data_IF_226462537074
#
_entry.id   IF_226462537074
#
_cell.length_a   1.000
_cell.length_b   1.000
_cell.length_c   1.000
_cell.angle_alpha   90.00
_cell.angle_beta   90.00
_cell.angle_gamma   90.00
#
_symmetry.space_group_name_H-M   'P 1'
#
loop_
_entity.id
_entity.type
_entity.pdbx_description
1 polymer ?
#
# COMPACT_ATOMS: atom_id res chain seq x y z
N UNK A 1 -12.56 -11.66 -21.12
CA UNK A 1 -10.92 -10.61 -20.67
C UNK A 1 -10.12 -11.40 -21.07
N UNK A 2 -9.21 -11.32 -21.70
CA UNK A 2 -7.94 -12.32 -21.86
C UNK A 2 -7.03 -12.34 -20.28
N UNK A 3 -7.11 -13.25 -20.03
CA UNK A 3 -6.26 -13.75 -18.46
C UNK A 3 -4.80 -13.87 -18.89
N UNK A 4 -4.47 -14.19 -20.04
CA UNK A 4 -2.98 -14.55 -20.20
C UNK A 4 -2.30 -13.28 -20.29
N UNK A 5 -3.09 -11.92 -21.03
CA UNK A 5 -2.31 -10.80 -21.54
C UNK A 5 -2.43 -9.69 -19.64
N UNK A 6 -2.72 -10.28 -18.74
CA UNK A 6 -2.60 -9.52 -17.68
C UNK A 6 -1.28 -9.92 -17.21
N UNK A 7 -0.37 -8.63 -17.23
CA UNK A 7 1.01 -9.11 -16.39
C UNK A 7 1.25 -7.56 -15.59
N UNK A 8 1.84 -7.61 -14.04
CA UNK A 8 2.13 -6.42 -13.51
C UNK A 8 3.32 -6.10 -14.14
N UNK A 9 3.33 -4.76 -14.66
CA UNK A 9 4.79 -4.11 -15.36
C UNK A 9 5.43 -3.35 -14.46
N UNK A 10 6.55 -3.43 -13.96
CA UNK A 10 7.58 -2.92 -12.79
C UNK A 10 7.97 -1.12 -13.74
N UNK A 11 8.09 -0.96 -12.85
CA UNK A 11 8.22 0.83 -12.82
C UNK A 11 9.42 1.53 -11.60
N UNK A 12 10.60 2.10 -11.90
CA UNK A 12 11.52 2.86 -11.01
C UNK A 12 9.82 3.83 -10.37
N UNK A 13 10.10 3.32 -9.02
CA UNK A 13 9.59 4.22 -7.73
C UNK A 13 8.02 3.97 -8.22
N UNK A 14 7.30 3.24 -8.63
CA UNK A 14 5.95 2.56 -8.38
C UNK A 14 6.05 1.17 -7.59
N UNK A 15 5.64 1.33 -6.49
CA UNK A 15 5.87 -0.23 -5.25
C UNK A 15 4.21 -0.33 -5.01
N UNK A 16 3.31 0.15 -4.64
CA UNK A 16 1.90 -0.18 -4.79
C UNK A 16 1.65 -1.19 -5.15
N UNK A 17 1.89 -2.31 -5.20
CA UNK A 17 1.49 -2.98 -5.42
C UNK A 17 0.11 -3.61 -5.95
N UNK A 18 -1.11 -3.22 -5.09
CA UNK A 18 -2.42 -3.49 -5.31
C UNK A 18 -2.54 -2.37 -6.81
N UNK A 19 -2.38 -1.18 -6.62
CA UNK A 19 -2.45 -0.23 -7.60
C UNK A 19 -2.09 -0.73 -9.03
N UNK A 20 -0.77 -1.51 -8.96
CA UNK A 20 0.05 -2.06 -10.49
C UNK A 20 -0.99 -3.22 -10.86
N UNK A 21 -1.50 -3.96 -9.93
CA UNK A 21 -2.02 -5.26 -9.92
C UNK A 21 -3.27 -4.73 -10.88
N UNK A 22 -4.18 -3.61 -10.04
CA UNK A 22 -5.44 -3.02 -10.98
C UNK A 22 -5.30 -2.32 -12.39
N UNK A 23 -3.92 -1.88 -12.48
CA UNK A 23 -3.35 -1.22 -13.65
C UNK A 23 -3.18 -2.53 -14.92
N UNK A 24 -2.58 -4.19 -14.27
CA UNK A 24 -2.94 -4.56 -15.44
C UNK A 24 -3.78 -5.75 -15.45
N UNK A 25 -5.14 -5.19 -14.87
CA UNK A 25 -6.24 -5.84 -15.05
C UNK A 25 -7.00 -4.99 -15.88
N UNK A 26 -6.83 -4.01 -15.60
CA UNK A 26 -6.68 -2.32 -16.77
C UNK A 26 -6.98 -2.54 -18.12
N UNK A 27 -5.45 -3.18 -18.37
CA UNK A 27 -4.70 -2.95 -19.25
C UNK A 27 -5.18 -4.45 -20.49
N UNK A 28 -5.64 -5.23 -19.61
CA UNK A 28 -6.44 -6.86 -20.36
C UNK A 28 -7.92 -6.41 -20.67
N UNK A 29 -8.21 -5.19 -20.01
CA UNK A 29 -9.48 -4.60 -20.24
C UNK A 29 -9.89 -3.76 -21.54
N UNK A 30 -8.47 -3.95 -22.29
CA UNK A 30 -8.30 -2.41 -23.30
C UNK A 30 -8.17 -0.88 -22.35
N UNK A 31 -7.87 -1.08 -21.29
CA UNK A 31 -8.32 0.30 -20.59
C UNK A 31 -6.45 0.41 -20.30
N UNK A 32 -6.65 2.13 -19.17
CA UNK A 32 -5.45 2.67 -18.97
C UNK A 32 -5.84 3.44 -17.52
N UNK A 33 -5.40 2.89 -16.37
CA UNK A 33 -5.61 3.22 -15.45
C UNK A 33 -4.58 4.18 -14.58
N UNK A 34 -4.52 5.91 -14.09
CA UNK A 34 -3.28 6.47 -13.70
C UNK A 34 -3.03 5.79 -12.44
N UNK A 35 -2.02 5.81 -12.21
CA UNK A 35 -1.22 5.07 -11.09
C UNK A 35 -1.30 5.80 -9.81
N UNK A 36 -1.66 7.52 -9.90
CA UNK A 36 -0.72 8.10 -8.87
C UNK A 36 -2.58 8.45 -8.26
N UNK A 37 -3.49 8.21 -9.20
CA UNK A 37 -5.03 8.71 -8.44
C UNK A 37 -5.31 7.32 -8.17
N UNK A 38 -4.96 6.01 -8.54
CA UNK A 38 -5.27 4.72 -7.68
C UNK A 38 -4.50 5.03 -6.47
N UNK A 39 -3.10 5.05 -6.14
CA UNK A 39 -3.10 5.62 -5.59
C UNK A 39 -3.87 6.90 -4.24
N UNK A 40 -3.98 7.46 -4.30
CA UNK A 40 -4.50 8.73 -4.13
C UNK A 40 -6.23 8.19 -3.73
N UNK A 41 -6.42 7.72 -4.75
CA UNK A 41 -8.18 7.28 -4.43
C UNK A 41 -8.00 6.06 -3.11
N UNK A 42 -7.27 5.07 -3.16
CA UNK A 42 -7.02 4.10 -1.90
C UNK A 42 -6.60 4.83 -0.36
N UNK A 43 -6.39 6.10 -0.92
CA UNK A 43 -5.53 7.06 0.51
C UNK A 43 -4.27 6.81 0.55
N UNK A 44 -3.53 5.98 0.38
CA UNK A 44 -2.56 5.19 0.04
C UNK A 44 -1.00 6.22 0.22
N UNK A 45 -0.99 7.07 -0.61
CA UNK A 45 0.15 8.30 -0.84
C UNK A 45 0.25 9.06 -0.43
N UNK A 46 -0.56 9.45 0.40
CA UNK A 46 -0.52 10.49 1.49
C UNK A 46 -0.73 9.84 3.19
N UNK A 47 -0.90 8.30 3.38
CA UNK A 47 -0.49 7.18 4.35
C UNK A 47 0.74 6.50 4.83
N UNK A 48 1.41 7.23 5.77
CA UNK A 48 2.31 5.80 6.80
C UNK A 48 1.68 5.03 6.96
N UNK A 49 2.58 3.15 7.09
CA UNK A 49 2.15 2.77 7.98
C UNK A 49 3.49 1.86 8.29
N UNK A 50 2.96 1.40 9.67
CA UNK A 50 4.17 0.79 9.86
C UNK A 50 3.10 -0.52 11.04
N UNK A 51 4.23 -1.72 11.85
CA UNK A 51 4.36 -2.57 13.15
C UNK A 51 4.89 -1.79 14.05
N UNK A 52 4.20 -2.24 15.10
CA UNK A 52 4.81 -2.09 16.53
C UNK A 52 5.01 -3.71 16.82
N UNK A 53 4.97 -4.70 16.55
CA UNK A 53 5.11 -5.86 17.30
C UNK A 53 6.22 -6.71 16.17
N UNK A 54 6.63 -6.49 14.73
CA UNK A 54 7.36 -6.57 14.06
C UNK A 54 8.94 -6.68 13.77
N UNK A 55 9.42 -7.25 13.78
CA UNK A 55 11.34 -6.86 13.44
C UNK A 55 11.67 -5.79 12.75
N UNK A 56 10.43 -5.41 11.66
CA UNK A 56 11.02 -5.00 10.52
C UNK A 56 9.52 -3.95 10.03
N UNK A 57 9.83 -2.66 9.94
CA UNK A 57 8.77 -1.84 9.35
C UNK A 57 8.36 -1.72 7.99
N UNK A 58 9.72 -2.08 6.84
CA UNK A 58 9.63 -2.42 5.56
C UNK A 58 8.28 -2.99 4.63
N UNK A 59 8.02 -3.70 5.18
CA UNK A 59 7.25 -4.37 4.69
C UNK A 59 5.63 -4.32 4.63
N UNK A 60 5.52 -3.45 5.57
CA UNK A 60 4.11 -3.08 5.60
C UNK A 60 3.07 -1.69 5.37
N UNK A 61 4.51 -0.89 4.37
CA UNK A 61 3.37 0.18 3.66
C UNK A 61 3.11 -0.92 2.70
N UNK A 62 2.91 -2.18 1.82
CA UNK A 62 2.16 -3.21 1.20
C UNK A 62 1.01 -3.75 1.70
N UNK A 63 0.87 -3.46 2.59
CA UNK A 63 0.02 -4.04 3.52
C UNK A 63 -1.17 -3.93 2.66
N UNK A 64 -2.08 -5.05 3.06
CA UNK A 64 -3.86 -5.17 2.36
C UNK A 64 -4.68 -3.78 3.07
N UNK A 65 -4.17 -2.71 2.39
CA UNK A 65 -5.19 -1.40 2.47
C UNK A 65 -6.37 -1.56 1.80
N UNK A 66 -6.86 -2.55 2.18
CA UNK A 66 -8.45 -3.32 1.77
C UNK A 66 -9.70 -2.64 1.82
N UNK A 67 -9.86 -1.99 2.88
CA UNK A 67 -10.91 -0.92 3.57
C UNK A 67 -11.27 -0.13 2.59
N UNK A 68 -10.60 0.23 1.59
CA UNK A 68 -10.90 1.41 0.39
C UNK A 68 -10.82 1.00 -0.34
N UNK A 69 -10.47 -0.68 -1.21
CA UNK A 69 -10.25 -1.09 -2.38
C UNK A 69 -11.33 -1.15 -3.09
N UNK A 70 -12.56 -1.50 -2.92
CA UNK A 70 -13.99 -2.08 -3.60
C UNK A 70 -14.63 -0.70 -3.73
N UNK A 71 -14.25 0.59 -2.74
CA UNK A 71 -14.78 1.99 -3.34
C UNK A 71 -14.06 2.36 -4.30
N UNK A 72 -12.62 2.36 -4.25
CA UNK A 72 -11.67 3.08 -4.98
C UNK A 72 -11.89 2.47 -6.76
N UNK A 73 -11.46 1.02 -6.64
CA UNK A 73 -11.92 0.57 -7.40
C UNK A 73 -12.64 0.92 -8.91
N UNK A 74 -13.76 1.03 -8.07
CA UNK A 74 -15.44 1.30 -8.65
C UNK A 74 -15.33 2.56 -8.91
N UNK A 75 -14.83 3.52 -8.67
CA UNK A 75 -14.79 4.90 -8.93
C UNK A 75 -13.67 4.83 -10.49
N UNK A 76 -13.03 3.97 -10.79
CA UNK A 76 -12.71 3.22 -11.98
C UNK A 76 -13.08 2.50 -12.93
N UNK A 77 -14.30 2.11 -12.54
CA UNK A 77 -14.92 1.13 -13.59
C UNK A 77 -15.09 -0.51 -13.19
N UNK A 78 -14.33 -0.53 -11.89
CA UNK A 78 -13.61 -1.86 -12.04
C UNK A 78 -14.82 -2.48 -10.85
N UNK A 79 -15.69 -4.03 -10.81
CA UNK A 79 -16.05 -4.42 -9.69
C UNK A 79 -15.33 -5.22 -8.87
N UNK A 80 -15.08 -5.00 -7.99
CA UNK A 80 -14.69 -6.01 -6.87
C UNK A 80 -15.38 -6.90 -6.35
N UNK A 81 -15.54 -8.18 -5.97
CA UNK A 81 -16.17 -8.55 -5.39
C UNK A 81 -15.78 -9.45 -4.17
N UNK A 82 -15.33 -9.05 -2.77
CA UNK A 82 -14.64 -9.66 -1.78
C UNK A 82 -14.70 -10.99 -1.86
N UNK A 83 -13.76 -12.03 -1.43
CA UNK A 83 -14.05 -13.71 -1.21
C UNK A 83 -14.12 -13.39 0.51
N UNK A 84 -13.77 -12.41 1.77
CA UNK A 84 -14.19 -12.65 3.07
C UNK A 84 -13.83 -10.90 3.06
N UNK A 85 -14.42 -10.66 4.67
CA UNK A 85 -14.08 -9.52 4.75
C UNK A 85 -13.30 -9.31 5.44
N UNK A 86 -12.06 -7.30 5.28
CA UNK A 86 -11.23 -7.38 5.28
C UNK A 86 -10.26 -7.81 7.06
N UNK A 87 -11.40 -7.08 7.74
CA UNK A 87 -11.43 -7.47 9.32
C UNK A 87 -11.11 -9.21 9.97
N UNK A 88 -11.06 -10.03 8.92
CA UNK A 88 -11.08 -11.48 9.04
C UNK A 88 -9.25 -11.95 8.88
N UNK A 89 -8.63 -11.03 8.04
CA UNK A 89 -7.83 -10.99 7.48
C UNK A 89 -6.16 -11.18 8.46
N UNK A 90 -6.47 -10.14 9.07
CA UNK A 90 -4.99 -9.75 9.92
C UNK A 90 -5.48 -11.07 11.31
N UNK A 91 -6.49 -11.34 11.44
CA UNK A 91 -6.86 -12.77 12.66
C UNK A 91 -6.24 -14.17 12.35
N UNK A 92 -6.29 -14.12 10.96
CA UNK A 92 -5.98 -15.65 10.27
C UNK A 92 -4.80 -16.19 9.64
N UNK A 93 -4.03 -14.97 10.07
CA UNK A 93 -2.29 -14.76 9.88
C UNK A 93 -1.59 -15.65 10.72
N UNK A 94 -2.31 -15.81 12.29
CA UNK A 94 -1.75 -16.10 13.16
C UNK A 94 -2.39 -18.02 13.46
N UNK A 95 -3.74 -18.07 13.26
CA UNK A 95 -4.34 -19.20 12.99
C UNK A 95 -3.89 -20.28 12.30
N UNK A 96 -3.48 -21.73 13.00
CA UNK A 96 -3.25 -22.93 12.68
C UNK A 96 -4.43 -23.30 11.78
N UNK A 97 -5.26 -23.28 11.77
CA UNK A 97 -6.58 -23.98 10.39
C UNK A 97 -6.92 -22.64 9.14
N UNK A 98 -5.78 -22.06 9.22
CA UNK A 98 -5.86 -20.61 8.14
C UNK A 98 -5.83 -21.42 6.50
N UNK A 99 -4.61 -22.21 6.99
CA UNK A 99 -4.41 -23.21 5.00
C UNK A 99 -5.62 -23.57 4.69
N UNK A 100 -5.64 -24.60 5.81
CA UNK A 100 -7.25 -25.16 6.05
C UNK A 100 -8.87 -24.86 5.01
N UNK A 101 -8.65 -23.20 5.58
CA UNK A 101 -9.34 -22.35 5.39
C UNK A 101 -9.32 -22.19 3.79
N UNK A 102 -8.03 -21.68 3.55
CA UNK A 102 -8.06 -21.25 2.26
C UNK A 102 -8.41 -22.59 1.38
N UNK A 103 -8.02 -23.59 1.76
CA UNK A 103 -8.03 -25.07 0.96
C UNK A 103 -9.52 -25.37 0.56
N UNK A 104 -9.87 -24.77 1.95
CA UNK A 104 -11.69 -25.27 1.62
C UNK A 104 -12.65 -24.68 1.06
N UNK A 105 -12.41 -22.92 1.20
CA UNK A 105 -13.00 -21.84 1.12
C UNK A 105 -12.43 -20.63 -0.25
N UNK A 106 -11.59 -20.27 0.09
CA UNK A 106 -11.07 -19.56 -0.99
C UNK A 106 -10.35 -20.26 -2.61
N UNK A 107 -9.50 -21.39 -2.29
CA UNK A 107 -9.62 -21.85 -3.37
C UNK A 107 -10.64 -22.10 -4.60
N UNK A 108 -11.75 -23.14 -4.05
CA UNK A 108 -12.85 -23.16 -4.78
C UNK A 108 -13.91 -21.96 -5.77
N UNK A 109 -13.62 -21.20 -4.82
CA UNK A 109 -13.83 -19.31 -5.23
C UNK A 109 -13.07 -19.00 -6.28
N UNK A 110 -11.54 -18.69 -6.23
CA UNK A 110 -10.42 -18.68 -7.45
C UNK A 110 -11.07 -19.37 -8.68
N UNK A 111 -10.91 -21.10 -8.33
CA UNK A 111 -11.24 -21.65 -9.15
C UNK A 111 -12.23 -21.56 -10.13
N UNK A 112 -13.24 -21.61 -9.44
CA UNK A 112 -14.77 -20.85 -10.37
C UNK A 112 -14.96 -19.24 -10.70
N UNK A 113 -13.96 -18.29 -10.30
CA UNK A 113 -13.74 -16.97 -10.74
C UNK A 113 -12.97 -17.22 -12.28
N UNK A 114 -11.31 -17.73 -11.92
CA UNK A 114 -11.18 -18.34 -12.93
C UNK A 114 -11.86 -19.03 -14.34
N UNK A 115 -12.50 -20.08 -14.16
CA UNK A 115 -13.60 -20.55 -14.48
C UNK A 115 -14.42 -19.87 -15.80
N UNK A 116 -14.69 -18.41 -15.08
CA UNK A 116 -15.57 -17.89 -15.71
C UNK A 116 -14.99 -16.10 -16.30
N UNK A 117 -13.45 -16.72 -16.50
CA UNK A 117 -12.04 -15.75 -17.35
C UNK A 117 -12.58 -14.16 -16.29
N UNK A 118 -12.41 -14.53 -14.72
CA UNK A 118 -12.41 -13.66 -13.75
C UNK A 118 -11.08 -13.71 -13.20
N UNK A 119 -9.87 -12.90 -13.07
CA UNK A 119 -8.65 -12.49 -12.67
C UNK A 119 -9.60 -12.70 -11.17
N UNK A 120 -8.47 -12.68 -10.19
CA UNK A 120 -8.11 -12.45 -8.02
C UNK A 120 -7.26 -11.38 -7.91
N UNK A 121 -7.37 -10.79 -7.46
CA UNK A 121 -6.10 -9.92 -6.80
C UNK A 121 -6.19 -10.60 -5.53
N UNK A 122 -5.08 -10.70 -5.15
CA UNK A 122 -4.33 -11.60 -4.12
C UNK A 122 -3.60 -11.02 -3.23
N UNK A 123 -3.34 -10.89 -1.82
CA UNK A 123 -2.70 -9.97 -1.40
C UNK A 123 -2.10 -11.70 -0.62
N UNK A 124 -0.82 -11.80 -0.19
CA UNK A 124 0.25 -12.24 0.26
C UNK A 124 0.03 -13.99 -0.33
N UNK A 125 1.12 -14.85 -0.13
CA UNK A 125 1.27 -16.25 -0.41
C UNK A 125 1.75 -16.71 -1.92
N UNK A 126 2.30 -15.42 -2.44
CA UNK A 126 3.38 -15.57 -3.37
C UNK A 126 4.85 -15.91 -2.63
N UNK A 127 5.68 -16.41 -3.63
CA UNK A 127 7.04 -16.96 -3.43
C UNK A 127 8.30 -15.80 -2.79
N UNK A 128 9.21 -16.09 -2.02
CA UNK A 128 9.96 -15.12 -1.33
C UNK A 128 10.34 -13.48 -1.13
N UNK A 129 10.84 -12.68 -2.08
CA UNK A 129 10.34 -11.54 -1.74
C UNK A 129 9.21 -10.85 -1.80
N UNK A 130 8.50 -11.64 -2.66
CA UNK A 130 7.07 -11.27 -3.42
C UNK A 130 6.07 -11.59 -2.04
N UNK A 131 6.19 -12.53 -1.24
CA UNK A 131 5.59 -12.68 -0.18
C UNK A 131 4.54 -11.89 0.35
N UNK A 132 4.42 -10.66 0.57
CA UNK A 132 4.10 -9.30 1.32
C UNK A 132 3.06 -8.72 0.31
N UNK A 133 3.49 -8.96 -1.47
CA UNK A 133 2.56 -8.05 -2.35
C UNK A 133 1.18 -8.61 -2.47
N UNK A 134 0.52 -7.53 -3.30
CA UNK A 134 -0.81 -7.80 -3.99
C UNK A 134 -0.04 -8.49 -5.50
N UNK A 135 -0.81 -9.55 -5.94
CA UNK A 135 -0.44 -10.01 -7.26
C UNK A 135 -1.97 -10.19 -8.16
N UNK A 136 -1.99 -11.07 -9.22
CA UNK A 136 -3.11 -11.27 -9.92
C UNK A 136 -2.95 -12.32 -10.34
N UNK A 137 -3.79 -13.47 -9.33
CA UNK A 137 -3.76 -15.05 -9.85
C UNK A 137 -4.84 -14.92 -10.96
N UNK A 138 -4.27 -15.77 -12.21
CA UNK A 138 -4.82 -16.29 -13.52
C UNK A 138 -4.66 -17.06 -14.43
N UNK A 139 -4.39 -17.99 -13.39
CA UNK A 139 -3.98 -19.68 -13.75
C UNK A 139 -4.60 -20.14 -12.76
N UNK A 140 -4.83 -21.51 -12.94
CA UNK A 140 -5.11 -22.93 -12.25
C UNK A 140 -4.75 -23.91 -12.88
N UNK A 141 -3.86 -24.59 -12.51
CA UNK A 141 -3.49 -25.85 -13.13
C UNK A 141 -3.19 -26.89 -11.26
N UNK A 142 -2.74 -28.63 -12.02
CA UNK A 142 -2.19 -29.27 -11.44
C UNK A 142 -1.28 -29.08 -9.84
N UNK A 143 -0.26 -27.49 -10.61
CA UNK A 143 0.74 -27.51 -9.51
C UNK A 143 0.17 -25.92 -8.46
N UNK A 144 -1.53 -26.21 -8.74
CA UNK A 144 -2.16 -25.02 -8.01
C UNK A 144 -2.01 -24.33 -8.56
N UNK A 145 -2.41 -22.34 -8.01
CA UNK A 145 -3.09 -21.24 -8.73
C UNK A 145 -1.52 -21.18 -9.04
N UNK A 146 -1.62 -19.59 -10.25
CA UNK A 146 -0.24 -19.30 -10.47
C UNK A 146 -0.72 -17.50 -11.05
N UNK A 147 0.40 -16.76 -11.03
CA UNK A 147 -0.43 -15.38 -11.37
C UNK A 147 0.88 -14.69 -11.50
N UNK A 148 0.73 -13.04 -11.33
CA UNK A 148 2.09 -12.05 -11.63
C UNK A 148 1.95 -11.48 -10.25
N UNK A 149 2.59 -11.02 -9.89
CA UNK A 149 2.90 -10.35 -8.35
C UNK A 149 4.42 -9.32 -8.72
N UNK A 150 4.36 -8.42 -7.96
CA UNK A 150 5.70 -7.68 -8.07
C UNK A 150 6.99 -7.94 -7.39
N UNK A 151 8.28 -8.15 -8.48
CA UNK A 151 9.31 -8.68 -8.11
C UNK A 151 9.72 -9.86 -8.87
N UNK A 152 8.31 -10.50 -9.24
CA UNK A 152 8.67 -11.40 -10.56
C UNK A 152 8.78 -11.36 -11.91
N UNK A 153 9.15 -10.38 -12.29
CA UNK A 153 10.09 -9.52 -13.35
C UNK A 153 8.66 -9.87 -14.86
N UNK A 154 7.70 -9.71 -14.46
CA UNK A 154 6.36 -10.24 -15.66
C UNK A 154 6.06 -11.61 -15.72
N UNK A 155 7.04 -12.56 -14.91
CA UNK A 155 6.48 -13.92 -14.97
C UNK A 155 5.22 -14.71 -14.69
N UNK A 156 4.69 -15.47 -14.27
CA UNK A 156 3.64 -16.52 -13.81
C UNK A 156 4.42 -17.16 -12.92
N UNK A 157 4.44 -16.80 -11.46
CA UNK A 157 4.71 -17.32 -10.28
C UNK A 157 3.61 -18.10 -9.79
N UNK A 158 3.92 -19.44 -9.09
CA UNK A 158 2.64 -20.03 -8.12
C UNK A 158 2.59 -19.75 -7.16
N UNK A 159 1.33 -19.34 -6.67
CA UNK A 159 0.95 -19.49 -5.01
C UNK A 159 2.05 -20.73 -3.63
N UNK A 160 2.75 -20.08 -3.51
CA UNK A 160 3.84 -20.92 -2.17
C UNK A 160 3.05 -21.24 -0.79
N UNK A 161 2.09 -20.15 -0.71
CA UNK A 161 1.05 -20.32 0.50
C UNK A 161 0.05 -20.06 0.45
N UNK A 162 -1.31 -19.81 1.02
CA UNK A 162 -2.87 -19.46 0.99
C UNK A 162 -2.75 -17.74 1.19
N UNK A 163 -3.07 -17.36 0.03
CA UNK A 163 -3.59 -15.48 0.29
C UNK A 163 -4.18 -15.10 1.27
N UNK A 164 -4.16 -14.01 2.35
CA UNK A 164 -4.91 -13.78 3.15
C UNK A 164 -6.18 -13.21 2.74
N UNK A 165 -5.91 -12.43 1.49
CA UNK A 165 -6.59 -11.63 1.24
C UNK A 165 -7.22 -12.02 -0.77
N UNK A 166 -8.11 -12.09 -0.82
CA UNK A 166 -8.74 -12.10 -2.38
C UNK A 166 -9.99 -10.95 -2.95
N UNK A 167 -9.74 -10.81 -3.90
CA UNK A 167 -11.29 -9.71 -4.40
C UNK A 167 -11.01 -10.25 -6.10
N UNK A 168 -12.17 -11.07 -6.26
CA UNK A 168 -12.84 -11.18 -7.71
C UNK A 168 -12.80 -10.20 -8.48
N UNK A 169 -12.26 -9.94 -9.48
CA UNK A 169 -13.14 -8.94 -10.47
C UNK A 169 -13.58 -9.53 -11.40
N UNK A 170 -15.17 -8.84 -11.10
CA UNK A 170 -16.07 -9.36 -11.56
C UNK A 170 -16.54 -8.54 -12.87
N UNK A 171 -16.62 -7.39 -13.20
CA UNK A 171 -16.31 -6.92 -14.30
C UNK A 171 -15.27 -5.49 -14.16
N UNK A 172 -14.84 -4.97 -15.85
CA UNK A 172 -14.31 -4.18 -15.50
C UNK A 172 -14.07 -3.54 -17.02
N UNK A 173 -14.39 -2.65 -16.66
CA UNK A 173 -14.99 -1.03 -18.02
C UNK A 173 -14.40 -0.02 -17.35
N UNK A 174 -12.72 0.40 -17.54
CA UNK A 174 -11.78 0.86 -17.08
C UNK A 174 -12.15 2.84 -17.79
N UNK A 175 -12.33 3.27 -16.91
CA UNK A 175 -12.82 4.75 -16.93
C UNK A 175 -11.85 5.31 -15.95
N UNK A 176 -11.50 6.79 -16.94
CA UNK A 176 -10.89 8.16 -15.76
C UNK A 176 -12.37 8.50 -14.69
N UNK A 177 -12.67 8.48 -13.55
CA UNK A 177 -13.04 9.30 -12.49
C UNK A 177 -13.22 10.61 -12.99
N UNK A 178 -14.18 11.28 -12.22
CA UNK A 178 -14.29 12.53 -12.04
C UNK A 178 -13.56 13.39 -11.14
N UNK A 179 -12.80 14.10 -11.90
CA UNK A 179 -11.49 14.63 -11.03
C UNK A 179 -12.10 15.72 -9.21
N UNK A 180 -13.73 16.07 -9.44
CA UNK A 180 -13.94 16.35 -7.65
C UNK A 180 -14.22 14.85 -6.69
N UNK A 181 -14.44 13.87 -7.75
CA UNK A 181 -15.34 12.88 -6.66
C UNK A 181 -13.63 11.54 -6.50
N UNK A 182 -12.90 11.61 -7.25
CA UNK A 182 -11.58 11.39 -6.77
C UNK A 182 -10.78 12.23 -6.03
N UNK A 183 -10.96 13.68 -6.08
CA UNK A 183 -10.48 14.25 -5.29
C UNK A 183 -10.80 14.45 -3.64
N UNK A 184 -12.47 14.03 -3.49
CA UNK A 184 -13.02 14.03 -2.59
C UNK A 184 -12.74 12.58 -1.23
N UNK A 185 -13.11 11.33 -2.24
CA UNK A 185 -12.06 10.03 -2.06
C UNK A 185 -11.37 9.97 -1.79
N UNK A 186 -9.63 10.20 -2.26
CA UNK A 186 -8.29 10.70 -1.35
C UNK A 186 -8.17 11.27 -0.41
N UNK A 187 -9.09 12.64 -0.42
CA UNK A 187 -9.13 13.12 0.93
C UNK A 187 -9.60 12.38 1.90
N UNK A 188 -10.81 11.69 1.73
CA UNK A 188 -11.79 11.11 2.95
C UNK A 188 -10.61 9.60 2.99
N UNK A 189 -10.09 9.03 2.63
CA UNK A 189 -9.35 8.09 3.00
C UNK A 189 -8.45 8.03 3.46
N UNK A 190 -7.31 9.44 3.18
CA UNK A 190 -6.28 9.43 3.59
C UNK A 190 -6.62 10.13 5.07
N UNK A 191 -7.63 10.61 5.03
CA UNK A 191 -7.99 11.61 6.65
C UNK A 191 -8.35 10.43 7.54
N UNK A 192 -8.82 9.05 6.83
CA UNK A 192 -9.49 7.75 7.67
C UNK A 192 -8.40 7.23 8.16
N UNK A 193 -7.16 6.72 7.21
CA UNK A 193 -5.92 6.46 7.87
C UNK A 193 -5.06 7.42 8.80
N UNK A 194 -4.98 8.91 8.61
CA UNK A 194 -4.20 9.34 8.85
C UNK A 194 -4.32 9.89 10.42
N UNK A 195 -6.25 10.28 10.98
CA UNK A 195 -6.24 10.71 11.60
C UNK A 195 -7.24 9.78 12.41
N UNK A 196 -7.99 8.57 12.11
CA UNK A 196 -8.66 8.09 12.15
C UNK A 196 -8.50 6.44 12.62
N UNK A 197 -7.48 6.01 13.19
CA UNK A 197 -6.50 4.86 12.88
C UNK A 197 -7.49 4.43 14.50
N UNK A 198 -7.41 3.14 14.69
CA UNK A 198 -7.00 1.80 14.11
C UNK A 198 -8.58 1.89 13.06
N UNK A 199 -8.82 1.54 11.86
CA UNK A 199 -9.30 1.17 11.13
C UNK A 199 -10.28 -0.20 11.28
N UNK A 200 -9.22 -1.25 12.31
CA UNK A 200 -10.13 -2.38 12.68
C UNK A 200 -10.25 -2.50 14.01
N UNK A 201 -11.46 -2.76 15.03
CA UNK A 201 -11.55 -2.74 15.91
C UNK A 201 -10.42 -3.64 17.38
N UNK A 202 -10.27 -2.79 17.77
CA UNK A 202 -9.15 -3.87 19.08
C UNK A 202 -9.97 -4.80 19.25
N UNK A 203 -9.38 -6.47 19.41
CA UNK A 203 -10.51 -7.30 19.81
C UNK A 203 -9.89 -7.49 21.09
N UNK A 204 -10.34 -7.73 22.21
CA UNK A 204 -10.12 -7.83 23.43
C UNK A 204 -9.09 -8.96 23.86
N UNK A 205 -8.33 -9.12 23.96
CA UNK A 205 -7.29 -10.08 24.63
C UNK A 205 -6.29 -10.61 23.57
N UNK A 206 -5.92 -10.24 21.89
CA UNK A 206 -5.09 -10.63 21.44
C UNK A 206 -3.92 -9.67 21.33
N UNK A 207 -2.68 -9.73 21.38
CA UNK A 207 -1.81 -9.19 21.20
C UNK A 207 -1.07 -9.08 19.88
N UNK A 208 -1.58 -8.79 18.74
CA UNK A 208 -1.72 -8.76 17.75
C UNK A 208 -1.12 -7.48 17.03
N UNK A 209 -0.14 -7.59 16.15
CA UNK A 209 0.82 -6.37 15.68
C UNK A 209 -0.79 -5.40 15.03
N UNK A 210 -0.41 -4.32 15.69
CA UNK A 210 -1.69 -2.73 15.69
C UNK A 210 -0.82 -2.20 14.36
N UNK A 211 -1.22 -2.43 13.51
CA UNK A 211 -1.18 -1.71 12.33
C UNK A 211 -1.43 0.03 12.99
N UNK A 212 -0.18 0.46 12.74
CA UNK A 212 -0.37 1.63 12.97
C UNK A 212 -0.38 2.83 11.77
N UNK A 213 -1.11 3.84 11.31
CA UNK A 213 -0.86 4.44 10.02
C UNK A 213 -0.90 5.70 10.58
N UNK A 214 -0.56 6.84 9.43
CA UNK A 214 -0.19 8.32 9.73
C UNK A 214 0.77 8.51 10.56
N UNK A 215 1.05 9.48 11.18
CA UNK A 215 2.17 9.87 12.50
C UNK A 215 2.49 8.85 13.15
N UNK A 216 1.52 7.86 13.73
CA UNK A 216 1.87 6.94 14.82
C UNK A 216 2.96 5.92 14.16
N UNK A 217 2.60 5.58 12.83
CA UNK A 217 4.06 4.46 12.26
C UNK A 217 4.80 5.42 12.18
N UNK A 218 5.66 6.70 12.40
CA UNK A 218 6.50 7.03 12.60
C UNK A 218 7.07 7.19 13.70
N UNK A 219 6.38 7.52 14.61
CA UNK A 219 6.78 6.91 16.66
C UNK A 219 7.00 5.27 16.45
N UNK A 220 6.78 4.03 15.61
CA UNK A 220 6.96 2.79 15.66
C UNK A 220 8.31 2.51 14.88
N UNK A 221 8.47 3.38 13.74
CA UNK A 221 9.48 3.43 13.11
C UNK A 221 10.88 3.94 14.10
N UNK A 222 10.55 5.02 14.75
CA UNK A 222 11.72 5.55 15.78
C UNK A 222 12.24 4.85 16.65
N UNK A 223 10.98 4.15 17.40
CA UNK A 223 11.10 3.34 18.40
C UNK A 223 11.84 2.20 18.15
N UNK A 224 11.72 1.56 16.75
CA UNK A 224 12.63 0.44 16.07
C UNK A 224 14.04 0.64 15.88
N UNK A 225 14.02 1.97 14.93
CA UNK A 225 15.26 2.58 15.18
C UNK A 225 16.54 2.50 16.50
N UNK A 226 15.64 2.99 17.24
CA UNK A 226 16.26 3.10 18.53
C UNK A 226 16.13 1.81 19.07
N UNK A 227 15.78 1.47 19.62
CA UNK A 227 15.38 -0.09 19.88
C UNK A 227 16.43 -0.83 19.85
N UNK A 228 16.74 -1.42 18.19
CA UNK A 228 17.46 -2.45 17.99
C UNK A 228 19.13 -2.56 18.18
N UNK A 229 19.38 -3.94 18.67
CA UNK A 229 20.96 -4.26 18.84
C UNK A 229 21.16 -4.96 17.33
N UNK A 230 21.67 -3.94 16.35
CA UNK A 230 21.87 -4.43 15.17
C UNK A 230 22.90 -4.87 15.14
N UNK A 231 23.06 -6.13 13.93
CA UNK A 231 24.32 -6.63 13.81
C UNK A 231 25.27 -5.93 13.13
N UNK A 232 26.53 -7.11 12.88
CA UNK A 232 27.38 -6.64 11.75
C UNK A 232 26.55 -6.11 10.40
N UNK A 233 26.33 -4.77 9.67
CA UNK A 233 25.58 -4.60 8.75
C UNK A 233 26.09 -5.67 7.24
N UNK A 234 27.10 -6.19 7.21
CA UNK A 234 26.48 -7.29 5.92
C UNK A 234 26.11 -8.62 6.16
N UNK A 235 25.14 -8.54 7.20
CA UNK A 235 24.63 -9.89 8.10
C UNK A 235 23.15 -9.42 8.36
N UNK A 236 23.18 -8.25 8.83
CA UNK A 236 21.51 -7.51 9.42
C UNK A 236 20.85 -7.37 7.86
N UNK A 237 19.69 -7.73 7.91
CA UNK A 237 18.71 -7.50 7.38
C UNK A 237 18.14 -6.07 7.60
N UNK A 238 18.20 -5.21 8.83
CA UNK A 238 17.64 -4.17 9.34
C UNK A 238 17.95 -3.02 8.64
N UNK A 239 19.17 -2.70 7.90
CA UNK A 239 19.47 -1.72 7.16
C UNK A 239 18.38 -1.75 5.83
N UNK A 240 18.28 -3.03 5.13
CA UNK A 240 17.56 -3.05 3.79
C UNK A 240 15.90 -2.69 3.89
N UNK A 241 15.51 -3.35 5.47
CA UNK A 241 13.98 -2.99 5.57
C UNK A 241 14.10 -1.66 5.86
N UNK A 242 14.67 -0.81 6.46
CA UNK A 242 14.68 0.46 6.54
C UNK A 242 14.91 1.39 5.62
N UNK A 243 15.61 0.98 4.55
CA UNK A 243 15.59 1.56 3.31
C UNK A 243 14.86 1.15 2.88
N UNK A 244 14.14 0.05 2.23
CA UNK A 244 12.72 -0.41 1.55
C UNK A 244 11.77 0.77 2.22
N UNK A 245 11.73 0.75 3.55
CA UNK A 245 10.78 1.69 3.93
C UNK A 245 10.51 3.04 3.41
N UNK A 246 11.98 3.84 4.02
CA UNK A 246 11.95 4.89 3.39
C UNK A 246 11.65 5.38 1.68
N UNK A 247 11.94 4.17 0.68
CA UNK A 247 12.06 3.95 -0.56
C UNK A 247 10.18 3.95 -1.03
N UNK A 248 9.56 3.26 -0.01
CA UNK A 248 8.23 2.99 -0.31
C UNK A 248 7.36 4.20 0.51
N UNK A 249 7.68 4.75 1.44
CA UNK A 249 7.21 6.33 1.81
C UNK A 249 7.95 7.46 0.69
N UNK A 250 8.67 7.70 0.58
CA UNK A 250 9.29 8.46 -0.78
C UNK A 250 8.12 8.43 -2.01
N UNK A 251 8.27 6.85 -2.40
CA UNK A 251 7.09 6.55 -3.82
C UNK A 251 6.08 7.25 -3.33
N UNK A 252 5.21 6.92 -2.10
CA UNK A 252 3.74 7.02 -1.75
C UNK A 252 3.94 9.09 -1.60
N UNK A 253 4.92 10.08 -1.35
CA UNK A 253 4.28 11.02 -1.52
C UNK A 253 5.33 11.50 -2.31
N UNK A 254 5.89 10.92 -3.71
CA UNK A 254 5.82 11.32 -5.29
C UNK A 254 4.46 11.38 -5.63
N UNK A 255 4.14 10.31 -5.37
CA UNK A 255 2.49 10.07 -5.90
C UNK A 255 2.01 10.83 -5.46
N UNK A 256 1.90 10.90 -4.32
CA UNK A 256 0.86 12.04 -4.15
C UNK A 256 0.93 13.60 -4.69
N UNK A 257 2.34 13.68 -4.87
CA UNK A 257 2.87 15.31 -5.29
C UNK A 257 2.31 15.22 -6.60
N UNK A 258 2.64 14.61 -7.42
CA UNK A 258 1.91 14.22 -9.18
C UNK A 258 0.20 14.16 -9.11
N UNK A 259 -0.10 13.36 -7.91
CA UNK A 259 -1.64 13.47 -8.31
C UNK A 259 -2.39 14.80 -7.90
N UNK A 260 -1.72 15.93 -6.58
CA UNK A 260 -2.20 16.85 -6.24
C UNK A 260 -1.61 17.85 -7.07
N UNK A 261 -0.57 17.85 -7.96
CA UNK A 261 -0.44 18.83 -9.85
C UNK A 261 -1.91 18.34 -10.29
N UNK A 262 -2.01 17.01 -10.78
CA UNK A 262 -3.04 16.68 -11.42
C UNK A 262 -3.90 17.59 -11.59
N UNK A 263 -4.53 17.80 -9.65
CA UNK A 263 -6.04 18.54 -9.88
C UNK A 263 -5.86 19.94 -8.98
N UNK A 264 -4.93 20.27 -9.04
CA UNK A 264 -4.77 21.61 -8.87
C UNK A 264 -5.94 22.51 -9.18
N UNK A 265 -6.35 22.51 -10.62
CA UNK A 265 -7.57 23.27 -11.56
C UNK A 265 -8.95 23.15 -10.80
N UNK A 266 -8.99 22.15 -10.25
CA UNK A 266 -10.21 21.93 -9.46
C UNK A 266 -10.70 22.30 -8.28
N UNK A 267 -9.37 22.59 -7.54
CA UNK A 267 -9.63 23.09 -6.11
C UNK A 267 -9.97 24.51 -5.97
N UNK A 268 -11.27 24.64 -4.86
CA UNK A 268 -11.45 25.87 -4.92
C UNK A 268 -10.53 26.85 -4.18
N UNK A 269 -10.34 28.03 -4.71
CA UNK A 269 -9.26 29.28 -4.59
C UNK A 269 -8.89 29.61 -3.01
N UNK A 270 -9.61 29.20 -2.50
CA UNK A 270 -9.96 29.45 -0.30
C UNK A 270 -9.10 28.24 -0.28
N UNK A 271 -8.97 27.37 -0.76
CA UNK A 271 -7.86 25.88 -0.48
C UNK A 271 -6.99 25.81 -1.08
N UNK A 272 -6.28 26.67 -2.46
CA UNK A 272 -5.43 26.56 -2.52
C UNK A 272 -4.11 26.72 -1.85
N UNK A 273 -3.95 27.59 -1.33
CA UNK A 273 -2.70 28.12 -0.22
C UNK A 273 -2.73 26.29 0.71
N UNK A 274 -3.53 25.65 0.95
CA UNK A 274 -3.50 24.89 2.09
C UNK A 274 -2.86 23.70 1.33
N UNK A 275 -3.50 23.52 -0.38
CA UNK A 275 -2.92 22.46 -1.57
C UNK A 275 -1.47 22.76 -1.40
N UNK A 276 -0.77 23.94 -1.88
CA UNK A 276 0.48 24.57 -1.87
C UNK A 276 1.28 24.00 -1.08
N UNK A 277 0.80 24.27 0.62
CA UNK A 277 1.68 23.68 1.75
C UNK A 277 1.61 22.04 1.72
N UNK A 278 0.42 21.33 1.37
CA UNK A 278 0.59 20.07 1.34
C UNK A 278 1.51 19.07 0.23
N UNK A 279 1.92 19.92 -0.84
CA UNK A 279 2.34 19.69 -2.05
C UNK A 279 3.98 20.48 -1.83
N UNK A 280 4.19 21.58 -0.75
CA UNK A 280 5.46 21.14 -0.14
C UNK A 280 5.82 20.21 1.05
N UNK A 281 4.80 20.35 1.97
CA UNK A 281 5.39 19.18 2.84
C UNK A 281 5.21 17.98 2.41
N UNK A 282 4.91 16.99 1.39
CA UNK A 282 5.16 16.12 0.44
C UNK A 282 6.49 16.05 0.06
N UNK A 283 7.02 17.37 -0.73
CA UNK A 283 8.25 17.45 -1.05
C UNK A 283 9.27 17.43 -0.41
N UNK A 284 9.07 18.34 0.98
CA UNK A 284 10.20 17.95 1.80
C UNK A 284 9.94 17.12 2.83
N UNK A 285 9.17 15.55 2.68
CA UNK A 285 9.57 14.50 3.30
C UNK A 285 10.45 13.44 2.44
N UNK A 286 10.26 13.80 0.79
CA UNK A 286 10.57 13.01 -0.43
C UNK A 286 12.57 13.92 -0.24
N UNK A 287 12.82 14.91 -0.03
CA UNK A 287 13.66 15.24 0.48
C UNK A 287 14.62 14.48 1.67
N UNK A 288 13.57 14.54 2.97
CA UNK A 288 14.83 14.22 4.26
C UNK A 288 14.79 12.43 4.23
N UNK A 289 14.07 12.34 3.41
CA UNK A 289 13.83 10.37 3.11
C UNK A 289 14.90 9.90 2.46
N UNK A 290 15.24 10.67 1.40
CA UNK A 290 15.78 10.52 -0.12
C UNK A 290 16.79 9.55 0.23
N UNK A 291 17.73 10.58 1.13
CA UNK A 291 19.24 9.50 1.22
C UNK A 291 19.17 8.10 2.02
N UNK A 292 17.97 8.05 2.84
CA UNK A 292 17.56 6.29 3.35
C UNK A 292 17.33 5.63 2.06
N UNK A 293 16.77 5.92 0.53
CA UNK A 293 16.68 4.94 -0.22
C UNK A 293 18.04 4.70 -0.93
N UNK A 294 19.39 5.11 -0.57
CA UNK A 294 20.59 4.88 -1.09
C UNK A 294 21.08 3.78 -0.71
N UNK A 295 21.44 2.60 -1.02
CA UNK A 295 21.84 1.56 -0.53
C UNK A 295 23.17 1.63 0.02
N UNK A 296 24.03 2.29 -0.73
CA UNK A 296 25.06 3.05 0.28
C UNK A 296 25.22 3.35 1.43
N UNK A 297 24.21 4.93 1.13
CA UNK A 297 23.99 5.51 1.93
C UNK A 297 23.63 4.87 3.48
N UNK A 298 22.41 3.85 3.10
CA UNK A 298 21.37 3.12 4.14
C UNK A 298 22.85 2.51 4.73
N UNK A 299 23.28 1.00 4.27
CA UNK A 299 24.26 0.82 4.92
C UNK A 299 25.27 1.37 5.57
N UNK A 300 26.23 2.55 5.12
CA UNK A 300 27.25 3.34 5.81
C UNK A 300 26.22 3.59 7.21
N UNK A 301 25.27 4.17 6.59
CA UNK A 301 24.77 4.99 8.21
C UNK A 301 24.59 3.91 9.66
N UNK A 302 24.10 2.66 8.85
CA UNK A 302 23.55 1.91 9.74
C UNK A 302 24.88 1.03 10.31
N UNK A 303 25.68 1.69 9.76
CA UNK A 303 27.00 0.86 10.42
C UNK A 303 27.97 1.49 11.47
N UNK A 304 27.63 2.44 11.99
CA UNK A 304 27.94 3.21 13.15
C UNK A 304 26.98 4.10 13.76
N UNK A 305 26.83 3.93 15.25
CA UNK A 305 26.45 4.95 15.77
C UNK A 305 25.85 6.44 15.67
N UNK A 306 26.65 7.23 15.42
CA UNK A 306 27.19 8.55 15.26
C UNK A 306 25.90 8.81 13.41
N UNK A 307 25.94 7.62 12.27
CA UNK A 307 25.00 7.33 11.10
C UNK A 307 23.74 7.07 11.39
N UNK A 308 23.61 6.26 12.71
CA UNK A 308 22.15 5.38 13.02
C UNK A 308 21.09 7.01 13.95
N UNK A 309 22.39 8.07 14.34
CA UNK A 309 21.29 9.06 14.96
C UNK A 309 20.95 9.81 13.60
N UNK A 310 21.92 9.87 12.53
CA UNK A 310 21.21 10.94 11.51
C UNK A 310 20.28 10.22 10.92
N UNK A 311 19.81 8.76 10.73
CA UNK A 311 18.77 8.52 10.27
C UNK A 311 17.69 8.43 11.06
N UNK A 312 17.68 8.53 12.65
CA UNK A 312 16.52 8.52 13.54
C UNK A 312 16.34 10.20 13.29
N UNK A 313 17.21 11.28 13.28
CA UNK A 313 17.14 12.56 13.30
C UNK A 313 16.00 12.77 11.81
N UNK A 314 16.14 12.44 10.60
CA UNK A 314 15.71 12.09 9.68
C UNK A 314 14.12 11.91 9.26
N UNK A 315 14.31 10.53 10.41
CA UNK A 315 12.71 9.85 10.37
C UNK A 315 11.96 10.72 11.67
N UNK A 316 12.59 11.43 12.41
CA UNK A 316 12.03 12.05 13.31
C UNK A 316 11.63 13.54 12.74
N UNK A 317 12.04 13.78 11.57
CA UNK A 317 11.75 15.44 11.05
C UNK A 317 10.78 14.82 9.88
N UNK A 318 10.93 13.55 9.16
CA UNK A 318 9.62 12.96 8.40
C UNK A 318 8.58 13.16 9.14
N UNK A 319 8.61 12.78 10.11
CA UNK A 319 7.34 12.74 11.67
C UNK A 319 6.63 13.76 11.09
N UNK A 320 7.45 14.87 11.81
CA UNK A 320 6.98 16.53 11.85
C UNK A 320 6.32 16.99 11.07
N UNK A 321 6.66 16.55 9.82
CA UNK A 321 5.84 16.99 8.43
C UNK A 321 4.76 16.11 8.09
N UNK A 322 4.64 14.64 8.37
CA UNK A 322 3.62 13.60 8.25
C UNK A 322 2.64 14.15 9.13
N UNK A 323 2.60 14.65 10.56
CA UNK A 323 1.69 15.50 11.40
C UNK A 323 0.76 16.93 10.54
N UNK A 324 1.90 17.52 9.77
CA UNK A 324 1.53 18.32 9.15
C UNK A 324 0.60 18.10 7.94
N UNK A 325 0.80 17.08 6.96
CA UNK A 325 0.02 16.57 6.47
C UNK A 325 -1.10 16.39 6.99
N UNK A 326 -1.10 15.23 8.00
CA UNK A 326 -2.64 14.96 9.17
C UNK A 326 -3.53 15.93 8.83
N UNK A 327 -2.89 17.09 9.43
CA UNK A 327 -3.84 18.55 9.98
C UNK A 327 -4.14 18.87 8.81
N UNK A 328 -3.36 18.96 7.43
CA UNK A 328 -4.10 19.44 6.48
C UNK A 328 -5.06 18.56 5.38
N UNK A 329 -4.67 17.31 5.59
CA UNK A 329 -5.66 16.10 4.55
C UNK A 329 -7.14 16.50 5.57
N UNK A 330 -7.05 16.71 7.19
CA UNK A 330 -8.36 16.95 8.04
C UNK A 330 -8.87 18.04 7.45
N UNK A 331 -8.73 19.05 7.15
CA UNK A 331 -8.90 20.34 7.09
C UNK A 331 -9.75 20.41 5.82
N UNK A 332 -8.92 20.08 4.08
CA UNK A 332 -9.11 19.86 3.19
C UNK A 332 -10.33 18.94 3.03
N UNK A 333 -10.36 17.49 3.89
CA UNK A 333 -11.69 16.90 4.03
C UNK A 333 -13.17 17.29 4.59
N UNK A 334 -12.38 18.09 5.68
CA UNK A 334 -13.83 18.88 6.24
C UNK A 334 -14.21 19.70 5.46
N UNK A 335 -13.69 20.26 5.00
CA UNK A 335 -14.16 21.45 3.62
C UNK A 335 -14.94 20.76 2.48
N UNK A 336 -14.24 19.37 1.97
CA UNK A 336 -15.05 19.08 1.03
C UNK A 336 -16.62 18.27 1.36
N UNK A 337 -16.61 17.96 2.68
CA UNK A 337 -17.76 17.26 3.52
C UNK A 337 -18.90 18.41 3.37
N UNK A 338 -18.51 19.49 3.56
CA UNK A 338 -19.67 20.83 3.94
C UNK A 338 -19.91 21.64 2.91
N UNK A 339 -19.28 21.32 1.43
CA UNK A 339 -20.50 21.59 0.18
C UNK A 339 -20.80 20.24 -0.72
N UNK A 340 -20.79 19.50 0.26
CA UNK A 340 -21.94 18.08 -0.75
C UNK A 340 -23.41 17.83 0.09
#
# INVERSE_FOLDING_TARGET
MDLESIVIREEAGRYESLALGLQAVARAADGELDYDALCAAMGVSLAAVSLRSEPAPGWWMTFGRDAFVESAAKLFGIRLRNLHPPDVGVEMVAADEFPQHFEASYKPLILTALGNEQPVLAWQGWPDASAMFWGVVTEAGDAGLRGTTLWAGGERVPLTGPALQCYVVEECDPQDPPRDQLLAMALRHADAYMNRAPLTPVVAGLTMPVLVTGPAAFDAWEEWLAGGEFGATDRDPAWREHRQHAEFLVAARRSAVTFLNSIREIIPSEQQNLVDQLLDTCAAQVTLLGPSCDENGARASFSSPAGRQTLLEAVHRAEAADRRIAMMVEELSRAANASA
#
